data_IF_646655459275
#
_entry.id   IF_646655459275
#
_cell.length_a   1.000
_cell.length_b   1.000
_cell.length_c   1.000
_cell.angle_alpha   90.00
_cell.angle_beta   90.00
_cell.angle_gamma   90.00
#
_symmetry.space_group_name_H-M   'P 1'
#
loop_
_entity.id
_entity.type
_entity.pdbx_description
1 polymer ?
#
# COMPACT_ATOMS: atom_id res chain seq x y z
N UNK A 1 -18.07 -25.78 37.53
CA UNK A 1 -16.64 -26.33 36.90
C UNK A 1 -16.76 -26.43 35.29
N UNK A 2 -16.84 -25.68 34.31
CA UNK A 2 -17.05 -26.01 33.08
C UNK A 2 -16.02 -26.91 32.41
N UNK A 3 -16.17 -28.14 31.36
CA UNK A 3 -15.94 -29.02 31.19
C UNK A 3 -14.86 -28.85 29.99
N UNK A 4 -13.83 -29.37 30.33
CA UNK A 4 -12.63 -29.39 29.26
C UNK A 4 -13.06 -29.78 28.43
N UNK A 5 -12.87 -29.79 26.96
CA UNK A 5 -13.45 -30.84 25.33
C UNK A 5 -11.91 -31.32 25.09
N UNK A 6 -11.67 -32.90 25.36
CA UNK A 6 -10.94 -33.81 24.90
C UNK A 6 -10.73 -33.38 23.97
N UNK A 7 -9.46 -33.11 23.12
CA UNK A 7 -9.07 -33.21 21.60
C UNK A 7 -8.55 -34.72 21.32
N UNK A 8 -9.10 -35.34 20.93
CA UNK A 8 -8.87 -36.55 20.32
C UNK A 8 -8.18 -36.52 19.14
N UNK A 9 -6.71 -37.19 18.84
CA UNK A 9 -6.28 -37.43 17.24
C UNK A 9 -6.31 -38.70 17.28
N UNK A 10 -6.59 -38.18 15.85
CA UNK A 10 -6.59 -39.71 14.65
C UNK A 10 -5.49 -40.46 14.32
N UNK A 11 -5.61 -41.70 14.37
CA UNK A 11 -4.56 -42.72 14.36
C UNK A 11 -3.57 -42.60 12.90
N UNK A 12 -2.62 -42.84 12.95
CA UNK A 12 -1.74 -42.61 11.58
C UNK A 12 -2.24 -43.17 10.73
N UNK A 13 -2.35 -42.73 9.38
CA UNK A 13 -3.47 -43.03 8.37
C UNK A 13 -4.40 -42.86 7.79
N UNK A 14 -5.38 -41.71 8.30
CA UNK A 14 -6.58 -41.32 7.73
C UNK A 14 -6.41 -39.95 6.96
N UNK A 15 -6.64 -40.31 5.42
CA UNK A 15 -6.61 -39.13 4.80
C UNK A 15 -7.09 -37.30 4.79
N UNK A 16 -6.73 -36.83 4.77
CA UNK A 16 -7.23 -35.50 5.60
C UNK A 16 -8.42 -34.93 4.90
N UNK A 17 -9.78 -34.95 5.99
CA UNK A 17 -10.81 -34.22 5.02
C UNK A 17 -10.49 -32.43 5.60
N UNK A 18 -10.86 -31.79 4.93
CA UNK A 18 -10.97 -29.61 5.66
C UNK A 18 -11.51 -30.01 6.56
N UNK A 19 -10.80 -29.26 7.53
CA UNK A 19 -11.90 -28.80 9.09
C UNK A 19 -12.63 -27.56 8.68
N UNK A 20 -13.84 -27.69 8.90
CA UNK A 20 -14.77 -26.48 8.66
C UNK A 20 -14.35 -26.30 10.31
N UNK A 21 -13.75 -25.02 10.62
CA UNK A 21 -14.00 -24.50 11.71
C UNK A 21 -14.57 -23.19 11.84
N UNK A 22 -16.16 -22.89 12.36
CA UNK A 22 -17.18 -22.14 12.37
C UNK A 22 -16.30 -21.50 13.72
N UNK A 23 -16.69 -20.28 13.80
CA UNK A 23 -15.47 -19.35 14.73
C UNK A 23 -16.01 -18.63 15.68
N UNK A 24 -16.32 -19.67 17.07
CA UNK A 24 -16.62 -19.01 18.20
C UNK A 24 -15.05 -19.11 18.83
N UNK A 25 -14.59 -18.37 19.56
CA UNK A 25 -13.11 -18.51 20.34
C UNK A 25 -11.88 -19.08 19.67
N UNK A 26 -11.39 -18.64 18.91
CA UNK A 26 -10.19 -19.84 18.25
C UNK A 26 -8.67 -19.47 19.51
N UNK A 27 -8.84 -20.25 19.90
CA UNK A 27 -7.30 -20.80 20.76
C UNK A 27 -6.83 -21.43 18.93
N UNK A 28 -5.44 -20.77 18.92
CA UNK A 28 -4.69 -21.80 17.64
C UNK A 28 -4.14 -22.32 18.22
N UNK A 29 -3.63 -23.84 17.83
CA UNK A 29 -2.92 -24.78 18.60
C UNK A 29 -1.64 -24.67 17.05
N UNK A 30 -0.40 -24.36 17.66
CA UNK A 30 0.89 -25.24 16.41
C UNK A 30 1.17 -26.18 16.90
N UNK A 31 1.73 -27.18 15.53
CA UNK A 31 2.33 -28.11 16.13
C UNK A 31 3.82 -27.81 15.15
N UNK A 32 4.67 -27.59 15.93
CA UNK A 32 6.04 -27.29 15.93
C UNK A 32 6.65 -27.86 17.04
N UNK A 33 7.96 -29.19 16.63
CA UNK A 33 8.91 -29.75 17.23
C UNK A 33 8.91 -29.07 18.90
N UNK A 34 8.63 -30.07 19.73
CA UNK A 34 9.15 -29.72 20.81
C UNK A 34 9.28 -28.74 21.46
N UNK A 35 7.69 -28.01 23.07
CA UNK A 35 7.56 -27.54 24.09
C UNK A 35 6.46 -27.36 24.13
N UNK A 36 5.55 -27.19 24.57
CA UNK A 36 4.49 -26.83 24.97
C UNK A 36 4.32 -25.80 25.74
N UNK A 37 4.42 -24.45 25.66
CA UNK A 37 4.34 -23.38 26.30
C UNK A 37 3.18 -23.15 26.14
N UNK A 38 2.35 -22.65 26.82
CA UNK A 38 0.91 -21.84 26.77
C UNK A 38 1.23 -20.36 27.51
N UNK A 39 1.55 -19.70 26.75
CA UNK A 39 2.24 -18.35 26.83
C UNK A 39 0.94 -17.58 26.74
N UNK A 40 -0.11 -16.50 27.39
CA UNK A 40 -0.53 -15.66 26.79
C UNK A 40 -0.02 -14.61 25.59
N UNK A 41 -0.36 -15.04 24.42
CA UNK A 41 0.35 -14.18 23.60
C UNK A 41 -1.61 -13.61 23.14
N UNK A 42 -1.32 -12.22 23.92
CA UNK A 42 -2.94 -11.38 23.36
C UNK A 42 -2.81 -11.65 21.64
N UNK A 43 -3.62 -12.56 21.46
CA UNK A 43 -3.92 -12.91 20.18
C UNK A 43 -4.34 -11.72 19.43
N UNK A 44 -3.54 -11.02 18.46
CA UNK A 44 -3.72 -10.22 17.15
C UNK A 44 -5.08 -11.28 16.77
N UNK A 45 -6.58 -10.73 16.73
CA UNK A 45 -7.57 -11.02 15.99
C UNK A 45 -7.05 -10.88 14.61
N UNK A 46 -6.56 -11.66 13.69
CA UNK A 46 -6.53 -11.60 12.15
C UNK A 46 -8.23 -11.14 12.35
N UNK A 47 -9.11 -10.15 12.19
CA UNK A 47 -10.28 -10.08 12.52
C UNK A 47 -10.85 -10.02 10.74
N UNK A 48 -11.89 -10.94 10.26
CA UNK A 48 -11.97 -10.76 9.19
C UNK A 48 -12.93 -9.70 8.80
N UNK A 49 -12.70 -8.20 9.30
CA UNK A 49 -13.66 -7.26 9.52
C UNK A 49 -13.15 -6.12 8.69
N UNK A 50 -12.00 -5.83 7.88
CA UNK A 50 -11.30 -5.15 7.23
C UNK A 50 -10.93 -5.76 5.95
N UNK A 51 -11.43 -5.04 4.53
CA UNK A 51 -11.04 -5.51 3.18
C UNK A 51 -10.21 -3.91 2.79
N UNK A 52 -9.22 -4.85 2.35
CA UNK A 52 -8.26 -3.55 1.60
C UNK A 52 -8.48 -4.25 -0.25
N UNK A 53 -8.90 -3.08 -1.33
CA UNK A 53 -8.90 -3.65 -2.47
C UNK A 53 -8.09 -2.66 -3.10
N UNK A 54 -7.10 -2.85 -4.54
CA UNK A 54 -6.95 -2.03 -5.26
C UNK A 54 -7.43 -1.73 -6.81
N UNK A 55 -7.29 -1.34 -7.62
CA UNK A 55 -7.29 -0.97 -8.70
C UNK A 55 -6.10 -0.88 -9.36
N UNK A 56 -5.55 -1.47 -10.54
CA UNK A 56 -4.37 -1.64 -11.40
C UNK A 56 -3.98 0.40 -11.46
N UNK A 57 -2.68 0.19 -11.58
CA UNK A 57 -2.25 2.19 -11.82
C UNK A 57 -2.87 2.51 -12.67
N UNK A 58 -3.35 3.47 -13.16
CA UNK A 58 -4.13 3.96 -14.08
C UNK A 58 -2.78 5.22 -14.81
N UNK A 59 -2.35 5.54 -15.91
CA UNK A 59 -1.71 7.07 -16.37
C UNK A 59 -2.16 8.20 -16.17
N UNK A 60 -2.05 9.05 -15.77
CA UNK A 60 -2.82 10.06 -15.76
C UNK A 60 -1.84 11.26 -15.84
N UNK A 61 -2.82 12.29 -16.94
CA UNK A 61 -1.54 13.90 -16.92
C UNK A 61 -2.39 14.48 -16.26
N UNK A 62 -1.39 15.52 -15.31
CA UNK A 62 -2.18 16.70 -14.55
C UNK A 62 -1.43 17.81 -15.84
N UNK A 63 -3.26 18.08 -15.48
CA UNK A 63 -3.76 19.37 -16.93
C UNK A 63 -3.06 20.92 -16.17
N UNK A 64 -2.59 21.04 -14.78
CA UNK A 64 -2.04 21.97 -14.28
C UNK A 64 -0.55 21.99 -15.18
N UNK A 65 -0.13 20.81 -14.88
CA UNK A 65 1.82 21.19 -15.15
C UNK A 65 2.03 20.42 -16.07
N UNK A 66 0.94 19.96 -16.97
CA UNK A 66 1.19 18.71 -17.98
C UNK A 66 1.99 17.74 -17.60
N UNK A 67 2.16 17.15 -16.23
CA UNK A 67 2.91 16.31 -16.11
C UNK A 67 2.48 14.95 -16.21
N UNK A 68 3.16 13.91 -16.14
CA UNK A 68 2.37 12.74 -16.06
C UNK A 68 2.45 12.06 -15.05
N UNK A 69 1.56 11.07 -14.08
CA UNK A 69 2.25 10.38 -13.18
C UNK A 69 1.27 9.17 -13.34
N UNK A 70 1.37 8.19 -12.25
CA UNK A 70 0.74 6.82 -11.94
C UNK A 70 0.25 6.86 -10.83
N UNK A 71 -1.19 6.59 -10.77
CA UNK A 71 -2.48 7.28 -10.53
C UNK A 71 -2.97 5.78 -9.73
N UNK A 72 -3.15 5.32 -8.42
CA UNK A 72 -3.08 4.53 -7.36
C UNK A 72 -4.79 4.26 -7.05
N UNK A 73 -5.31 3.74 -7.03
CA UNK A 73 -6.96 3.91 -6.46
C UNK A 73 -6.81 1.96 -5.31
N UNK A 74 -6.91 2.78 -4.00
CA UNK A 74 -7.21 1.55 -2.82
C UNK A 74 -8.35 1.87 -2.19
N UNK A 75 -9.16 1.33 -1.77
CA UNK A 75 -10.31 1.30 -0.94
C UNK A 75 -9.65 0.29 0.05
N UNK A 76 -10.57 0.76 1.48
CA UNK A 76 -10.17 0.16 2.46
C UNK A 76 -11.90 0.26 3.05
N UNK A 77 -12.29 -1.09 3.45
CA UNK A 77 -13.44 -1.22 4.00
C UNK A 77 -13.58 -1.75 5.36
N UNK A 78 -14.08 -1.13 6.44
CA UNK A 78 -14.46 -1.51 7.34
C UNK A 78 -15.82 -1.98 7.86
N UNK A 79 -16.14 -2.64 8.70
CA UNK A 79 -17.52 -3.48 8.47
C UNK A 79 -18.28 -2.60 9.80
N UNK A 80 -17.52 -2.24 10.58
CA UNK A 80 -17.86 -1.62 11.98
C UNK A 80 -18.32 -0.19 11.84
N UNK A 81 -17.64 0.36 10.77
CA UNK A 81 -17.42 1.85 10.43
C UNK A 81 -16.16 2.36 10.04
N UNK A 82 -15.69 3.82 10.13
CA UNK A 82 -15.10 4.55 9.89
C UNK A 82 -14.28 5.32 10.46
N UNK A 83 -14.90 5.10 12.46
CA UNK A 83 -15.10 5.81 13.33
C UNK A 83 -13.44 5.44 14.22
N UNK A 84 -13.28 4.28 13.97
CA UNK A 84 -12.14 3.51 14.49
C UNK A 84 -10.57 3.14 13.83
N UNK A 85 -10.53 3.89 12.34
CA UNK A 85 -9.45 3.81 11.88
C UNK A 85 -8.67 5.17 11.90
N UNK A 86 -7.24 4.83 12.25
CA UNK A 86 -6.24 6.42 12.21
C UNK A 86 -5.67 6.07 11.08
N UNK A 87 -4.62 5.30 11.03
CA UNK A 87 -4.12 5.70 9.75
C UNK A 87 -3.82 4.15 8.39
N UNK A 88 -3.90 4.57 7.30
CA UNK A 88 -3.92 4.00 6.40
C UNK A 88 -2.51 3.76 6.17
N UNK A 89 -2.13 2.72 5.83
CA UNK A 89 -0.83 2.77 4.86
C UNK A 89 -0.67 2.29 3.32
N UNK A 90 0.55 2.30 2.94
CA UNK A 90 0.58 2.40 1.10
C UNK A 90 2.01 1.80 1.17
N UNK A 91 2.55 0.35 0.60
CA UNK A 91 4.08 0.55 0.37
C UNK A 91 4.25 0.52 -1.22
N UNK A 92 4.60 0.62 -1.75
CA UNK A 92 5.46 0.10 -3.75
C UNK A 92 6.51 -0.34 -2.98
N UNK A 93 6.28 -1.43 -3.06
CA UNK A 93 8.15 -2.57 -2.64
C UNK A 93 8.22 -3.63 -3.31
N UNK A 94 9.56 -3.78 -3.55
CA UNK A 94 10.22 -4.51 -4.14
C UNK A 94 10.42 -6.19 -2.97
N UNK A 95 10.21 -5.82 -1.87
CA UNK A 95 10.41 -7.00 -0.81
C UNK A 95 9.49 -7.22 0.17
N UNK A 96 8.67 -6.30 0.76
CA UNK A 96 7.42 -6.77 1.67
C UNK A 96 7.13 -4.96 1.88
N UNK A 97 5.62 -5.52 2.28
CA UNK A 97 4.89 -4.09 2.81
C UNK A 97 5.21 -3.45 3.95
N UNK A 98 6.15 -4.12 4.68
CA UNK A 98 6.52 -3.50 6.57
C UNK A 98 8.04 -3.05 6.13
N UNK A 99 8.55 -3.35 4.90
CA UNK A 99 9.95 -2.65 4.12
C UNK A 99 9.68 -0.83 4.08
N UNK A 100 10.25 -0.21 5.43
CA UNK A 100 9.71 1.10 5.09
C UNK A 100 10.96 2.32 4.56
N UNK A 101 11.92 1.55 4.37
CA UNK A 101 13.73 2.51 4.02
C UNK A 101 13.40 1.92 2.60
N UNK A 102 13.73 3.25 2.00
CA UNK A 102 14.24 2.92 0.24
C UNK A 102 13.04 2.57 -0.43
N UNK A 103 12.01 3.08 0.52
CA UNK A 103 10.64 2.24 -0.62
C UNK A 103 9.56 3.81 -0.67
N UNK A 104 8.78 3.64 -1.46
CA UNK A 104 7.63 4.45 -1.61
C UNK A 104 6.46 4.41 -0.02
N UNK A 105 7.06 4.69 0.58
CA UNK A 105 6.25 3.93 1.42
C UNK A 105 5.18 5.87 1.97
N UNK A 106 3.98 5.66 1.62
CA UNK A 106 3.05 6.32 2.07
C UNK A 106 1.71 5.79 3.41
N UNK A 107 1.52 7.29 4.33
CA UNK A 107 1.04 7.36 5.01
C UNK A 107 -0.66 7.47 5.00
N UNK A 108 -1.99 7.88 5.29
CA UNK A 108 -2.81 8.58 5.30
C UNK A 108 -3.49 8.72 6.58
N UNK A 109 -3.29 9.54 7.41
CA UNK A 109 -4.16 9.87 8.71
C UNK A 109 -5.31 10.39 8.56
N UNK A 110 -6.84 9.44 8.94
CA UNK A 110 -7.54 9.66 8.48
C UNK A 110 -8.33 10.46 9.26
N UNK A 111 -8.04 11.26 10.87
CA UNK A 111 -8.17 12.25 11.40
C UNK A 111 -8.79 13.84 10.72
N UNK A 112 -7.30 13.79 9.92
CA UNK A 112 -6.56 15.16 9.48
C UNK A 112 -7.08 15.55 7.98
N UNK A 113 -7.69 13.73 7.29
CA UNK A 113 -7.21 13.62 5.47
C UNK A 113 -5.88 13.93 5.31
N UNK A 114 -4.65 13.90 5.65
CA UNK A 114 -3.43 14.00 5.25
C UNK A 114 -2.82 12.93 4.91
N UNK A 115 -2.07 13.29 3.59
CA UNK A 115 -1.33 11.75 3.44
C UNK A 115 -0.06 12.44 3.10
N UNK A 116 0.99 11.68 3.82
CA UNK A 116 2.53 11.65 4.04
C UNK A 116 3.10 11.04 3.68
N UNK A 117 4.49 10.98 2.53
CA UNK A 117 5.99 10.38 2.22
C UNK A 117 6.88 10.02 3.23
N UNK A 118 7.03 9.20 3.57
CA UNK A 118 8.56 8.54 4.00
C UNK A 118 9.63 9.08 3.86
N UNK A 119 10.52 9.34 4.57
CA UNK A 119 11.90 9.76 3.75
C UNK A 119 12.49 8.53 3.43
N UNK A 120 14.10 8.65 2.74
CA UNK A 120 14.64 7.01 2.41
C UNK A 120 15.52 7.00 3.70
N UNK A 121 15.92 7.66 4.92
CA UNK A 121 15.90 7.28 6.23
C UNK A 121 14.86 6.45 7.25
N UNK A 122 13.68 6.58 6.68
CA UNK A 122 12.82 6.03 7.34
C UNK A 122 12.29 6.67 8.89
N UNK A 123 12.32 7.92 8.77
CA UNK A 123 11.95 8.76 10.33
C UNK A 123 11.18 9.85 10.17
N UNK A 124 11.36 10.36 9.29
CA UNK A 124 10.30 11.41 9.32
C UNK A 124 9.25 11.45 7.67
N UNK A 125 8.37 12.19 8.00
CA UNK A 125 7.26 12.05 7.07
C UNK A 125 7.18 13.25 6.78
N UNK A 126 6.97 13.53 5.03
CA UNK A 126 6.28 14.86 4.20
C UNK A 126 4.99 15.04 4.01
N UNK A 127 4.49 15.85 4.99
CA UNK A 127 2.99 15.34 4.62
C UNK A 127 2.19 16.25 3.58
N UNK A 128 1.19 15.94 2.88
CA UNK A 128 0.30 17.34 2.22
C UNK A 128 -0.80 16.71 2.11
N UNK A 129 -1.52 17.77 1.92
CA UNK A 129 -3.31 17.85 2.09
C UNK A 129 -3.33 17.37 0.06
N UNK A 130 -4.60 16.37 -0.05
CA UNK A 130 -5.04 15.68 -0.88
C UNK A 130 -5.86 17.27 -2.11
N UNK A 131 -5.36 17.08 -3.11
CA UNK A 131 -5.51 18.64 -3.81
C UNK A 131 -5.09 19.51 -3.88
N UNK A 132 -4.02 19.38 -3.00
CA UNK A 132 -2.76 20.71 -2.81
C UNK A 132 -2.49 20.36 -3.80
N UNK A 133 -1.68 22.15 -4.40
CA UNK A 133 -1.26 22.30 -5.67
C UNK A 133 0.72 22.19 -4.79
N UNK A 134 0.95 21.18 -4.25
CA UNK A 134 2.22 20.41 -3.88
C UNK A 134 2.66 19.17 -3.91
N UNK A 135 4.18 18.95 -4.01
CA UNK A 135 4.39 17.71 -4.22
C UNK A 135 5.61 17.38 -3.01
N UNK A 136 5.36 16.28 -2.55
CA UNK A 136 6.86 15.85 -1.81
C UNK A 136 7.39 14.42 -2.08
N UNK A 137 9.06 14.58 -2.03
CA UNK A 137 9.95 13.35 -2.97
C UNK A 137 10.38 12.84 -1.81
N UNK A 138 10.71 11.71 -2.31
CA UNK A 138 11.89 10.89 -1.64
C UNK A 138 12.91 10.19 -2.58
N UNK A 139 14.01 9.13 -2.83
CA UNK A 139 14.87 8.55 -3.37
C UNK A 139 14.07 7.51 -4.50
N UNK A 140 12.85 6.88 -3.68
CA UNK A 140 12.07 6.26 -5.24
C UNK A 140 11.03 6.82 -6.00
N UNK A 141 10.40 8.09 -4.97
CA UNK A 141 9.25 8.44 -5.77
C UNK A 141 9.05 9.75 -5.49
N UNK A 142 8.27 10.22 -6.21
CA UNK A 142 7.44 11.73 -5.79
C UNK A 142 5.99 11.01 -5.49
N UNK A 143 4.89 12.24 -4.95
CA UNK A 143 3.64 11.98 -4.44
C UNK A 143 3.27 13.53 -4.94
N UNK A 144 2.21 13.11 -6.10
CA UNK A 144 1.69 14.41 -6.64
C UNK A 144 0.41 15.11 -5.84
N UNK A 145 0.35 16.43 -5.26
CA UNK A 145 -1.22 16.18 -4.37
C UNK A 145 -2.07 16.67 -5.09
N UNK A 146 -2.01 17.21 -6.38
CA UNK A 146 -3.24 17.31 -7.45
C UNK A 146 -3.50 16.39 -7.75
N UNK A 147 -3.31 15.59 -7.89
CA UNK A 147 -3.74 14.28 -8.92
C UNK A 147 -4.09 13.59 -7.61
N UNK A 148 -4.38 13.36 -6.42
CA UNK A 148 -4.09 13.06 -5.29
C UNK A 148 -5.38 12.98 -4.84
N UNK A 149 -6.41 12.17 -4.22
CA UNK A 149 -7.83 12.33 -3.63
C UNK A 149 -8.10 11.08 -2.44
N UNK A 150 -8.63 11.52 -1.73
CA UNK A 150 -9.19 10.91 -0.98
C UNK A 150 -10.79 10.93 -0.58
N UNK A 151 -11.19 9.89 -0.36
CA UNK A 151 -13.15 10.41 -0.77
C UNK A 151 -13.34 9.48 0.41
N UNK A 152 -14.47 9.12 0.96
CA UNK A 152 -15.60 8.55 2.08
C UNK A 152 -16.97 8.23 1.36
N UNK A 153 -16.79 6.78 1.44
CA UNK A 153 -18.62 6.49 1.23
C UNK A 153 -18.45 5.27 1.89
N UNK A 154 -19.66 5.60 2.83
CA UNK A 154 -20.42 4.63 4.08
C UNK A 154 -19.27 4.45 4.79
N UNK A 155 -18.82 3.07 4.79
CA UNK A 155 -17.84 2.68 5.88
C UNK A 155 -16.39 2.29 4.90
N UNK A 156 -16.25 3.34 3.64
CA UNK A 156 -15.26 2.91 3.36
C UNK A 156 -14.39 4.07 2.70
N UNK A 157 -12.57 4.28 2.78
CA UNK A 157 -11.84 5.03 2.43
C UNK A 157 -11.60 4.56 1.37
N UNK A 158 -11.75 5.55 0.17
CA UNK A 158 -11.68 5.36 -1.10
C UNK A 158 -9.95 6.72 -1.42
N UNK A 159 -8.94 5.88 -1.44
CA UNK A 159 -7.67 6.91 -1.59
C UNK A 159 -7.23 6.53 -3.13
N UNK A 160 -6.72 7.90 -3.76
CA UNK A 160 -6.32 8.16 -4.83
C UNK A 160 -5.37 8.68 -4.85
N UNK A 161 -4.03 8.11 -4.93
CA UNK A 161 -2.58 8.54 -4.90
C UNK A 161 -1.70 8.84 -6.62
N UNK A 162 -1.34 9.68 -6.16
CA UNK A 162 -0.36 10.16 -7.74
C UNK A 162 0.78 10.43 -7.32
N UNK A 163 1.76 8.42 -7.66
CA UNK A 163 2.85 8.74 -8.06
C UNK A 163 3.62 8.91 -9.30
N UNK A 164 5.55 9.23 -8.97
CA UNK A 164 5.91 9.40 -10.31
C UNK A 164 6.99 8.61 -9.22
N UNK A 165 7.56 8.00 -10.01
CA UNK A 165 9.13 6.82 -9.79
C UNK A 165 10.17 7.05 -10.34
N UNK A 166 11.21 7.10 -9.76
CA UNK A 166 12.39 7.27 -10.50
C UNK A 166 12.68 6.53 -10.96
N UNK A 167 13.92 6.41 -11.95
CA UNK A 167 14.32 5.52 -13.01
C UNK A 167 14.96 4.16 -12.39
N UNK A 168 15.64 4.59 -11.40
CA UNK A 168 16.11 3.20 -10.93
C UNK A 168 15.28 2.36 -9.79
N UNK A 169 13.86 2.73 -9.49
CA UNK A 169 12.94 2.63 -8.77
C UNK A 169 11.77 1.86 -9.83
N UNK A 170 12.12 2.21 -10.93
CA UNK A 170 10.50 1.92 -11.33
C UNK A 170 11.05 0.69 -12.63
N UNK A 171 12.24 0.59 -12.35
CA UNK A 171 13.12 -0.78 -13.54
C UNK A 171 12.72 -1.87 -12.62
N UNK A 172 11.96 -2.01 -11.94
CA UNK A 172 11.95 -3.39 -11.13
C UNK A 172 10.79 -3.42 -11.06
N UNK A 173 10.23 -4.84 -10.82
CA UNK A 173 9.00 -5.13 -10.79
C UNK A 173 8.74 -5.39 -9.17
N UNK A 174 7.42 -4.59 -8.67
CA UNK A 174 6.91 -3.79 -7.18
C UNK A 174 5.65 -4.62 -7.05
N UNK A 175 5.76 -4.84 -5.76
CA UNK A 175 4.10 -5.36 -5.23
C UNK A 175 3.20 -3.96 -4.30
N UNK A 176 2.20 -3.13 -4.81
CA UNK A 176 1.57 -2.66 -3.61
C UNK A 176 1.19 -3.33 -2.27
N UNK A 177 1.38 -2.64 -1.43
CA UNK A 177 1.18 -3.39 -0.13
C UNK A 177 0.11 -2.17 0.40
N UNK A 178 -1.10 -2.74 1.04
CA UNK A 178 -1.85 -1.95 1.96
C UNK A 178 -2.10 -2.54 3.43
N UNK A 179 -2.14 -1.75 4.35
CA UNK A 179 -2.31 -1.95 5.60
C UNK A 179 -2.87 -0.56 6.42
N UNK A 180 -3.50 -0.91 7.74
CA UNK A 180 -4.26 -0.28 8.25
C UNK A 180 -3.91 0.01 10.00
N UNK A 181 -4.57 0.86 10.65
CA UNK A 181 -4.10 1.16 12.29
C UNK A 181 -5.51 1.70 12.60
N UNK A 182 -5.66 1.26 13.45
CA UNK A 182 -6.82 1.67 14.37
C UNK A 182 -6.47 2.90 15.23
N UNK A 183 -7.63 3.80 16.17
CA UNK A 183 -6.91 4.84 16.71
C UNK A 183 -6.69 4.72 18.29
N UNK A 184 -6.36 3.49 18.86
CA UNK A 184 -6.30 2.99 20.22
C UNK A 184 -4.96 2.40 19.48
N UNK A 185 -3.46 3.01 19.29
CA UNK A 185 -2.43 2.04 19.11
C UNK A 185 -1.93 1.42 20.16
N UNK A 186 -1.89 1.82 21.57
CA UNK A 186 -1.85 1.28 22.56
C UNK A 186 -2.05 -0.08 22.92
N UNK A 187 -3.68 -0.22 22.65
CA UNK A 187 -4.28 -1.51 22.21
C UNK A 187 -4.77 -2.05 20.81
N UNK A 188 -3.72 -1.43 20.27
CA UNK A 188 -4.35 -1.08 18.52
C UNK A 188 -4.39 -2.55 18.32
N UNK A 189 -6.06 -2.37 17.10
CA UNK A 189 -5.72 -3.07 16.00
C UNK A 189 -5.42 -2.67 14.56
N UNK A 190 -4.01 -3.85 14.70
CA UNK A 190 -3.22 -3.88 13.45
C UNK A 190 -3.75 -4.50 12.49
N UNK A 191 -3.86 -4.17 11.47
CA UNK A 191 -4.42 -5.16 10.46
C UNK A 191 -3.18 -5.82 9.93
N UNK A 192 -2.68 -6.80 8.94
CA UNK A 192 -1.71 -7.09 8.52
C UNK A 192 -1.82 -6.67 7.18
N UNK A 193 -0.24 -6.40 7.06
CA UNK A 193 -0.26 -6.13 5.65
C UNK A 193 -0.86 -7.44 4.40
N UNK A 194 -1.10 -6.68 3.31
CA UNK A 194 -1.86 -7.76 2.09
C UNK A 194 -1.16 -6.80 0.99
N UNK A 195 -0.86 -7.72 0.05
CA UNK A 195 -0.05 -7.50 -1.16
C UNK A 195 -1.41 -7.16 -2.00
N UNK A 196 -1.49 -6.40 -2.82
CA UNK A 196 -2.98 -5.77 -3.16
C UNK A 196 -2.55 -6.32 -4.86
N UNK A 197 -1.36 -6.57 -5.56
CA UNK A 197 -0.92 -6.66 -6.49
C UNK A 197 -0.01 -6.67 -7.11
N UNK A 198 0.61 -7.05 -7.96
CA UNK A 198 2.29 -6.58 -8.79
C UNK A 198 2.03 -5.13 -9.33
N UNK A 199 2.86 -4.82 -9.37
CA UNK A 199 2.90 -3.45 -10.03
C UNK A 199 3.88 -3.04 -10.56
N UNK A 200 4.08 -2.58 -12.10
CA UNK A 200 4.80 -2.01 -12.53
C UNK A 200 5.11 -0.38 -12.77
N UNK A 201 6.27 0.06 -11.51
CA UNK A 201 6.36 1.15 -11.71
C UNK A 201 6.37 2.18 -13.03
N UNK A 202 5.85 2.93 -13.34
CA UNK A 202 6.58 3.54 -15.27
C UNK A 202 7.56 4.40 -14.27
N UNK A 203 8.85 4.70 -15.35
CA UNK A 203 9.39 5.48 -15.82
C UNK A 203 8.51 6.69 -15.97
N UNK A 204 8.36 8.01 -15.33
CA UNK A 204 7.65 9.11 -16.15
C UNK A 204 9.11 9.98 -16.21
N UNK A 205 9.26 10.50 -17.36
CA UNK A 205 10.27 11.06 -17.84
C UNK A 205 9.85 12.92 -17.55
N UNK A 206 10.54 13.06 -16.74
CA UNK A 206 10.56 14.39 -15.82
C UNK A 206 11.75 14.53 -14.97
N UNK A 207 12.33 15.55 -15.49
CA UNK A 207 13.90 15.79 -14.94
C UNK A 207 14.34 15.37 -13.69
N UNK A 208 14.88 13.80 -13.34
CA UNK A 208 14.78 13.61 -12.34
C UNK A 208 15.98 14.30 -11.68
N UNK A 209 16.19 15.06 -10.31
CA UNK A 209 17.35 15.69 -9.54
C UNK A 209 18.48 14.92 -9.02
N UNK A 210 17.95 13.47 -8.93
CA UNK A 210 18.82 12.33 -8.18
C UNK A 210 19.64 11.66 -8.99
N UNK A 211 19.28 11.76 -10.74
CA UNK A 211 20.38 11.05 -11.82
C UNK A 211 21.25 11.36 -11.99
N UNK A 212 22.32 11.29 -11.42
CA UNK A 212 23.82 11.63 -11.96
C UNK A 212 23.94 11.77 -13.28
N UNK A 213 22.73 11.51 -14.46
CA UNK A 213 22.97 11.45 -15.53
C UNK A 213 22.11 12.00 -16.51
N UNK A 214 22.26 13.27 -16.01
CA UNK A 214 21.29 14.44 -16.90
C UNK A 214 21.17 14.80 -17.92
N UNK A 215 19.84 13.85 -18.64
CA UNK A 215 19.63 13.99 -20.08
C UNK A 215 18.23 15.08 -19.66
N UNK A 216 18.68 16.06 -20.09
CA UNK A 216 17.87 17.38 -20.55
C UNK A 216 17.12 17.52 -21.47
N UNK A 217 15.67 17.06 -21.20
CA UNK A 217 14.90 17.02 -22.59
C UNK A 217 14.64 18.89 -22.41
N UNK A 218 15.04 19.14 -23.47
CA UNK A 218 14.32 20.48 -24.25
C UNK A 218 12.83 20.20 -24.55
N UNK A 219 12.06 20.70 -23.57
CA UNK A 219 10.49 20.85 -24.80
C UNK A 219 10.63 22.16 -25.38
N UNK A 220 10.76 21.44 -26.70
CA UNK A 220 10.10 22.70 -27.96
C UNK A 220 9.01 22.52 -27.70
N UNK A 221 7.95 23.51 -27.70
CA UNK A 221 6.72 23.68 -27.90
C UNK A 221 6.09 23.41 -28.91
N UNK A 222 5.81 22.08 -28.95
CA UNK A 222 5.47 21.51 -30.63
C UNK A 222 4.11 21.78 -30.93
N UNK A 223 4.10 22.98 -31.71
CA UNK A 223 2.50 22.94 -32.83
C UNK A 223 2.70 22.56 -33.85
N UNK A 224 2.83 20.88 -33.69
CA UNK A 224 2.15 20.74 -35.40
C UNK A 224 2.86 18.87 -35.38
N UNK A 225 1.89 17.94 -35.83
CA UNK A 225 2.39 16.41 -35.98
C UNK A 225 2.97 16.75 -37.23
N UNK A 226 4.07 15.71 -37.35
CA UNK A 226 4.47 15.51 -38.71
C UNK A 226 5.13 13.77 -38.07
N UNK A 227 4.54 13.38 -39.26
CA UNK A 227 4.74 11.65 -39.15
C UNK A 227 5.82 11.65 -40.67
N UNK A 228 7.20 11.11 -40.42
CA UNK A 228 7.88 10.91 -41.30
C UNK A 228 8.10 9.66 -41.32
N UNK A 229 7.33 9.58 -42.95
CA UNK A 229 7.90 8.02 -43.50
C UNK A 229 9.21 8.08 -44.01
N UNK A 230 9.61 7.56 -43.27
CA UNK A 230 11.17 6.52 -44.21
C UNK A 230 10.73 6.10 -45.44
N UNK A 231 10.24 6.63 -46.72
CA UNK A 231 11.15 5.99 -47.75
C UNK A 231 12.07 6.48 -48.33
N UNK A 232 13.18 5.30 -48.79
CA UNK A 232 14.63 5.46 -49.06
C UNK A 232 15.19 6.60 -50.25
N UNK A 233 16.98 6.38 -49.68
CA UNK A 233 17.41 6.66 -50.80
C UNK A 233 18.79 5.68 -50.44
#
# INVERSE_FOLDING_TARGET
MPNNPTCTIPAPGATAQPIRVTPTVSKLCWAGFAFLTCGLIRGQVVDNRFTINSQGPQIQTNSQTQTQAQVFTVTYTDQNGLGDVSSLYFNVSNTSGANATQSCFLSFYAPTQTISLLNDAGISWESITPRANLTVSNGQCSLDGTLTVASTYKNSYTIQFALRFWSQYANSVASLWGMATGQNAASGTIWPWKSLGTVQPAVIFTADPHSSNGLAFVFERSSAWQVINQDGY
#
